data_IF_494807642330
#
_entry.id   IF_494807642330
#
_cell.length_a   1.000
_cell.length_b   1.000
_cell.length_c   1.000
_cell.angle_alpha   90.00
_cell.angle_beta   90.00
_cell.angle_gamma   90.00
#
_symmetry.space_group_name_H-M   'P 1'
#
loop_
_entity.id
_entity.type
_entity.pdbx_description
1 polymer ?
#
# COMPACT_ATOMS: atom_id res chain seq x y z
N UNK A 1 13.70 -1.07 -8.53
CA UNK A 1 14.07 -0.94 -7.04
C UNK A 1 15.14 -1.48 -6.17
N UNK A 2 15.56 -0.75 -5.32
CA UNK A 2 16.81 -1.42 -4.78
C UNK A 2 16.42 -2.08 -3.07
N UNK A 3 17.59 -2.64 -2.30
CA UNK A 3 17.07 -3.68 -1.44
C UNK A 3 16.29 -2.29 -0.30
N UNK A 4 17.08 -1.22 -0.12
CA UNK A 4 16.63 0.15 0.98
C UNK A 4 15.26 0.51 0.46
N UNK A 5 14.87 0.84 -0.31
CA UNK A 5 13.42 1.02 -0.94
C UNK A 5 12.80 -0.07 -0.75
N UNK A 6 13.15 -1.42 -0.97
CA UNK A 6 11.78 -2.55 -0.80
C UNK A 6 11.77 -2.22 1.09
N UNK A 7 13.09 -2.81 1.61
CA UNK A 7 12.72 -2.53 2.85
C UNK A 7 11.95 -1.43 3.49
N UNK A 8 11.88 0.14 3.36
CA UNK A 8 11.03 1.49 3.53
C UNK A 8 9.82 0.89 2.80
N UNK A 9 9.53 0.41 1.63
CA UNK A 9 8.02 0.04 1.50
C UNK A 9 7.72 -1.20 2.39
N UNK A 10 7.78 -2.24 2.70
CA UNK A 10 7.58 -3.37 3.73
C UNK A 10 7.56 -2.49 4.64
N UNK A 11 8.62 -1.68 5.57
CA UNK A 11 8.39 -1.20 7.08
C UNK A 11 7.20 0.01 7.20
N UNK A 12 6.82 0.26 6.01
CA UNK A 12 5.69 1.06 5.93
C UNK A 12 4.10 0.16 6.36
N UNK A 13 4.03 -1.15 5.75
CA UNK A 13 3.37 -1.97 5.41
C UNK A 13 3.28 -2.27 7.24
N UNK A 14 4.28 -2.96 7.60
CA UNK A 14 4.63 -3.05 8.68
C UNK A 14 4.10 -3.01 9.93
N UNK A 15 3.17 -2.53 10.24
CA UNK A 15 2.08 -2.07 11.19
C UNK A 15 0.51 -2.15 10.95
N UNK A 16 0.52 -2.38 11.95
CA UNK A 16 -1.50 -2.71 11.99
C UNK A 16 -2.49 -2.16 11.11
N UNK A 17 -1.97 -0.59 11.99
CA UNK A 17 -2.71 0.84 11.54
C UNK A 17 -2.57 1.26 9.49
N UNK A 18 -1.65 0.67 9.20
CA UNK A 18 -1.11 1.26 8.08
C UNK A 18 -1.25 0.26 7.45
N UNK A 19 -1.25 -0.94 7.32
CA UNK A 19 -2.07 -2.30 6.76
C UNK A 19 -3.42 -1.85 6.26
N UNK A 20 -4.24 -1.56 7.65
CA UNK A 20 -5.68 -1.30 7.33
C UNK A 20 -6.02 -0.37 6.65
N UNK A 21 -5.20 0.70 6.55
CA UNK A 21 -5.19 2.46 5.51
C UNK A 21 -4.64 1.74 4.47
N UNK A 22 -3.99 0.98 4.10
CA UNK A 22 -3.59 0.44 2.78
C UNK A 22 -4.31 -0.18 2.19
N UNK A 23 -5.17 -1.38 2.70
CA UNK A 23 -6.42 -2.17 2.30
C UNK A 23 -7.42 -1.10 1.98
N UNK A 24 -7.82 -0.28 3.19
CA UNK A 24 -9.04 0.22 2.91
C UNK A 24 -9.05 1.52 1.41
N UNK A 25 -8.17 1.56 1.44
CA UNK A 25 -7.58 2.80 0.39
C UNK A 25 -7.42 1.75 -1.18
N UNK A 26 -7.29 0.71 -1.16
CA UNK A 26 -6.92 -0.18 -1.96
C UNK A 26 -8.77 -0.47 -2.85
N UNK A 27 -9.51 -0.51 -1.84
CA UNK A 27 -11.07 -0.75 -1.95
C UNK A 27 -11.45 0.58 -2.72
N UNK A 28 -11.41 1.69 -2.22
CA UNK A 28 -11.34 2.86 -2.56
C UNK A 28 -11.01 3.39 -4.26
N UNK A 29 -9.85 2.57 -4.66
CA UNK A 29 -9.38 3.03 -6.35
C UNK A 29 -8.95 4.31 -6.28
N UNK A 30 -9.56 4.85 -7.53
CA UNK A 30 -8.78 6.40 -7.87
C UNK A 30 -9.54 7.20 -7.17
N UNK A 31 -10.75 6.94 -6.77
CA UNK A 31 -11.74 8.00 -6.50
C UNK A 31 -10.80 8.48 -4.82
N UNK A 32 -10.17 7.19 -4.03
CA UNK A 32 -9.47 7.85 -2.71
C UNK A 32 -10.70 8.07 -1.56
N UNK A 33 -9.66 8.31 -1.06
CA UNK A 33 -10.29 8.89 0.68
C UNK A 33 -9.77 9.86 1.47
N UNK A 34 -10.47 10.97 2.25
CA UNK A 34 -9.98 12.37 2.89
C UNK A 34 -9.56 11.33 3.91
N UNK A 35 -8.93 12.41 5.11
CA UNK A 35 -8.24 11.36 6.63
C UNK A 35 -9.61 11.60 6.97
N UNK A 36 -10.47 11.95 7.24
CA UNK A 36 -11.70 11.84 7.71
C UNK A 36 -12.31 10.59 7.85
N UNK A 37 -12.61 10.32 6.56
CA UNK A 37 -13.66 9.02 6.27
C UNK A 37 -12.51 8.10 6.44
N UNK A 38 -11.13 7.91 6.32
CA UNK A 38 -10.52 6.89 6.74
C UNK A 38 -10.43 6.72 8.06
N UNK A 39 -10.80 7.71 8.83
CA UNK A 39 -10.83 7.34 10.15
C UNK A 39 -12.33 6.95 10.62
N UNK A 40 -13.08 7.58 10.26
CA UNK A 40 -14.48 6.88 10.62
C UNK A 40 -14.72 5.28 10.37
N UNK A 41 -14.05 5.02 8.87
CA UNK A 41 -13.95 3.97 8.50
C UNK A 41 -13.05 2.34 9.27
N UNK A 42 -12.31 3.06 9.84
CA UNK A 42 -11.61 2.25 10.41
C UNK A 42 -12.34 2.42 11.73
N UNK A 43 -13.21 3.35 12.48
CA UNK A 43 -13.62 3.99 13.88
C UNK A 43 -11.56 4.28 14.37
N UNK A 44 -11.33 5.33 14.50
CA UNK A 44 -10.45 5.32 14.98
C UNK A 44 -10.35 7.15 14.89
N UNK A 45 -9.51 7.86 16.07
CA UNK A 45 -9.58 9.11 16.25
C UNK A 45 -8.68 9.50 14.74
N UNK A 46 -9.46 10.51 13.99
CA UNK A 46 -8.42 11.59 13.29
C UNK A 46 -6.81 11.93 13.50
N UNK A 47 -7.05 12.23 14.63
CA UNK A 47 -5.14 12.66 15.31
C UNK A 47 -4.33 11.75 14.97
N UNK A 48 -5.12 10.39 15.33
CA UNK A 48 -3.63 9.07 15.35
C UNK A 48 -3.55 8.60 13.61
N UNK A 49 -3.87 9.23 12.68
CA UNK A 49 -4.01 8.31 11.19
C UNK A 49 -2.43 9.62 10.57
N UNK A 50 -2.20 11.25 11.45
CA UNK A 50 -1.73 11.79 10.19
C UNK A 50 -0.09 11.24 10.54
N UNK A 51 0.34 10.68 11.48
CA UNK A 51 1.86 9.81 11.53
C UNK A 51 1.46 8.68 10.19
N UNK A 52 0.89 7.95 10.49
CA UNK A 52 0.55 6.63 10.01
C UNK A 52 0.67 6.90 8.31
N UNK A 53 -0.53 8.08 8.04
CA UNK A 53 -0.88 8.52 6.51
C UNK A 53 0.93 8.85 5.67
N UNK A 54 1.32 9.80 6.38
CA UNK A 54 2.71 10.44 6.25
C UNK A 54 3.65 9.38 6.25
N UNK A 55 3.71 8.29 6.85
CA UNK A 55 4.56 6.77 6.43
C UNK A 55 4.22 6.30 5.26
N UNK A 56 3.22 6.37 5.19
CA UNK A 56 2.72 5.40 3.91
C UNK A 56 2.49 6.41 2.43
N UNK A 57 2.81 7.29 2.64
CA UNK A 57 3.05 8.63 1.37
C UNK A 57 4.40 8.56 1.31
N UNK A 58 5.40 8.82 2.05
CA UNK A 58 6.74 8.62 2.27
C UNK A 58 7.40 7.49 1.58
N UNK A 59 6.79 6.34 1.86
CA UNK A 59 7.27 5.17 1.09
C UNK A 59 6.95 4.75 -0.62
N UNK A 60 5.98 5.93 -0.80
CA UNK A 60 5.26 5.84 -2.04
C UNK A 60 4.32 5.22 -2.39
N UNK A 61 3.70 4.10 -1.30
CA UNK A 61 2.57 3.40 -1.18
C UNK A 61 1.04 4.41 -1.56
N UNK A 62 0.80 5.61 -0.89
CA UNK A 62 -0.16 6.27 -1.30
C UNK A 62 0.63 7.42 -1.63
N UNK A 63 -0.60 8.36 -1.95
CA UNK A 63 0.04 9.63 -2.63
C UNK A 63 -1.58 10.46 -1.97
N UNK A 64 -0.83 11.92 -2.15
CA UNK A 64 -2.18 12.64 -1.53
C UNK A 64 -2.73 13.94 -3.10
N UNK A 65 -3.70 14.16 -3.08
CA UNK A 65 -4.09 15.29 -3.91
C UNK A 65 -5.09 16.05 -3.07
N UNK A 66 -4.94 17.50 -3.01
CA UNK A 66 -5.94 18.77 -2.78
C UNK A 66 -6.78 18.88 -4.16
N UNK A 67 -7.98 18.41 -3.25
CA UNK A 67 -9.69 18.42 -4.10
C UNK A 67 -10.07 19.76 -2.82
N UNK A 68 -10.79 20.92 -3.60
CA UNK A 68 -10.90 22.01 -2.90
C UNK A 68 -10.28 22.23 -1.71
N UNK A 69 -11.27 22.42 -0.24
CA UNK A 69 -10.07 22.31 1.21
C UNK A 69 -9.50 20.77 1.48
N UNK A 70 -9.75 19.90 0.90
CA UNK A 70 -9.91 18.48 1.10
C UNK A 70 -8.14 18.09 0.92
N UNK A 71 -8.13 17.10 1.55
CA UNK A 71 -6.82 16.00 1.01
C UNK A 71 -7.22 14.91 1.23
N UNK A 72 -7.08 14.20 -0.79
CA UNK A 72 -7.29 13.14 -0.83
C UNK A 72 -6.38 11.77 -1.00
N UNK A 73 -6.15 10.76 -0.43
CA UNK A 73 -5.07 9.99 -0.20
C UNK A 73 -5.77 8.82 -1.04
N UNK A 74 -5.07 8.72 -2.25
CA UNK A 74 -5.23 7.23 -3.08
C UNK A 74 -4.13 6.26 -2.95
N UNK A 75 -4.17 4.63 -2.92
CA UNK A 75 -3.02 4.01 -3.51
C UNK A 75 -2.24 4.61 -4.52
N UNK A 76 -0.94 4.14 -4.63
CA UNK A 76 -0.27 4.19 -6.18
C UNK A 76 0.43 2.69 -6.67
N UNK A 77 -0.76 2.08 -7.49
CA UNK A 77 -0.19 0.79 -7.09
C UNK A 77 1.22 0.68 -8.13
N UNK A 78 1.59 1.40 -8.92
CA UNK A 78 2.60 0.90 -9.21
C UNK A 78 4.39 0.86 -8.77
N UNK A 79 3.95 1.50 -7.23
CA UNK A 79 4.79 1.07 -6.27
C UNK A 79 4.69 -0.05 -5.37
N UNK A 80 3.52 -0.81 -5.71
CA UNK A 80 3.23 -2.45 -4.69
C UNK A 80 3.85 -2.89 -5.79
N UNK A 81 3.33 -2.95 -7.03
CA UNK A 81 3.65 -3.73 -8.35
C UNK A 81 5.50 -4.08 -8.17
N UNK A 82 5.86 -2.65 -8.17
CA UNK A 82 7.34 -2.78 -8.24
C UNK A 82 7.90 -4.01 -6.37
N UNK A 83 7.41 -2.98 -5.70
CA UNK A 83 7.57 -3.93 -4.21
C UNK A 83 7.18 -5.91 -5.05
N UNK A 84 6.68 -6.49 -5.18
CA UNK A 84 5.59 -7.61 -5.26
C UNK A 84 7.14 -8.36 -6.60
N UNK A 85 7.39 -7.51 -7.40
CA UNK A 85 8.25 -8.23 -8.67
C UNK A 85 9.60 -8.01 -8.20
N UNK A 86 9.71 -6.70 -7.35
CA UNK A 86 11.58 -7.35 -6.55
C UNK A 86 11.52 -8.71 -5.98
N UNK A 87 10.66 -8.45 -4.65
CA UNK A 87 10.48 -10.03 -3.84
C UNK A 87 10.46 -10.91 -4.72
N UNK A 88 9.87 -11.09 -5.64
CA UNK A 88 9.71 -12.44 -6.50
C UNK A 88 11.05 -12.79 -7.68
N UNK A 89 11.79 -11.78 -8.43
CA UNK A 89 12.35 -11.66 -9.15
C UNK A 89 13.76 -12.03 -8.43
N UNK A 90 14.28 -10.76 -7.91
CA UNK A 90 15.53 -10.68 -7.13
C UNK A 90 15.98 -11.38 -6.32
N UNK A 91 14.33 -11.97 -5.74
CA UNK A 91 14.91 -12.48 -3.59
C UNK A 91 14.78 -14.21 -3.97
N UNK A 92 14.02 -14.41 -4.87
CA UNK A 92 14.16 -16.34 -5.30
C UNK A 92 14.15 -17.06 -6.39
N UNK A 93 14.22 -15.86 -7.88
CA UNK A 93 14.13 -16.11 -9.13
C UNK A 93 13.53 -16.93 -9.17
N UNK A 94 12.83 -17.16 -10.65
CA UNK A 94 12.41 -18.36 -11.44
C UNK A 94 12.76 -19.79 -11.33
N UNK A 95 14.22 -19.71 -10.58
CA UNK A 95 14.73 -20.87 -10.16
C UNK A 95 13.66 -22.14 -9.26
N UNK A 96 12.96 -21.65 -8.65
CA UNK A 96 11.72 -22.15 -7.47
C UNK A 96 10.82 -22.35 -7.97
N UNK A 97 9.82 -22.10 -9.51
CA UNK A 97 8.80 -22.24 -9.49
C UNK A 97 8.05 -20.43 -8.84
N UNK A 98 8.60 -19.64 -7.65
CA UNK A 98 7.81 -19.34 -7.23
C UNK A 98 6.90 -18.01 -7.86
N UNK A 99 7.36 -17.66 -9.19
CA UNK A 99 6.35 -16.61 -9.77
C UNK A 99 5.14 -17.19 -10.29
N UNK A 100 5.32 -18.54 -10.53
CA UNK A 100 3.95 -19.45 -11.52
C UNK A 100 2.90 -19.86 -10.37
N UNK A 101 3.81 -20.33 -9.05
CA UNK A 101 3.02 -20.72 -8.32
C UNK A 101 1.83 -19.27 -7.21
N UNK A 102 2.72 -18.16 -7.02
CA UNK A 102 1.89 -16.86 -6.71
C UNK A 102 0.52 -16.69 -7.87
N UNK A 103 1.01 -16.49 -9.16
CA UNK A 103 0.58 -16.44 -10.12
C UNK A 103 -0.93 -17.59 -10.36
N UNK A 104 -0.42 -18.69 -9.93
CA UNK A 104 -1.91 -19.34 -9.65
C UNK A 104 -2.57 -19.19 -8.49
N UNK A 105 -2.44 -19.29 -7.66
CA UNK A 105 -2.88 -19.07 -6.33
C UNK A 105 -3.75 -17.15 -6.28
N UNK A 106 -3.25 -17.08 -6.85
CA UNK A 106 -3.93 -15.60 -7.02
C UNK A 106 -5.34 -16.01 -8.00
N UNK A 107 -4.76 -16.06 -9.12
CA UNK A 107 -5.94 -16.82 -10.16
C UNK A 107 -7.51 -17.65 -9.35
N UNK A 108 -6.85 -18.33 -8.50
CA UNK A 108 -7.62 -19.18 -7.55
C UNK A 108 -8.57 -18.63 -6.98
N UNK A 109 -7.84 -17.39 -6.57
CA UNK A 109 -9.03 -16.51 -5.66
C UNK A 109 -10.45 -15.96 -6.38
N UNK A 110 -10.38 -15.76 -7.65
CA UNK A 110 -10.93 -15.32 -8.81
C UNK A 110 -12.52 -16.11 -8.43
#
# INVERSE_FOLDING_TARGET
MDNNTAIGVLAALSHERRMSVFHLLTGSGKTGMNAGAIATALEVPPSSLSFHLTHLEQSGLISSKRHKRQIIYSVVPERFVQLIVFLVAEGVLGNLGFAEKIIDRIAALK
#
